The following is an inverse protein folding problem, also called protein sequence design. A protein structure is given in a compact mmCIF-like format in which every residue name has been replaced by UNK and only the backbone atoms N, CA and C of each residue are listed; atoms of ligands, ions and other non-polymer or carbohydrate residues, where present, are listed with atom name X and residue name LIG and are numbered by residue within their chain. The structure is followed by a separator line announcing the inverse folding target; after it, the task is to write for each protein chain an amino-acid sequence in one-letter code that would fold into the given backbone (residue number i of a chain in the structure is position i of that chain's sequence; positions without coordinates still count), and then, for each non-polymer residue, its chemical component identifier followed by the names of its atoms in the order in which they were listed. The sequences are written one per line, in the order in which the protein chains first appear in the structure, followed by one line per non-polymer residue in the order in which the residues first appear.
data_IF_575288612297
#
_entry.id   IF_575288612297
#
_cell.length_a   1.000
_cell.length_b   1.000
_cell.length_c   1.000
_cell.angle_alpha   90.00
_cell.angle_beta   90.00
_cell.angle_gamma   90.00
#
_symmetry.space_group_name_H-M   'P 1'
#
loop_
_entity.id
_entity.type
_entity.pdbx_description
1 polymer ?
#
# COMPACT_ATOMS: atom_id res chain seq x y z
N UNK A 1 -20.31 -11.94 -5.09
CA UNK A 1 -20.47 -11.26 -4.92
C UNK A 1 -19.23 -10.22 -4.78
N UNK A 2 -19.42 -9.35 -6.03
CA UNK A 2 -18.34 -8.28 -6.27
C UNK A 2 -18.33 -7.20 -4.86
N UNK A 3 -17.52 -6.73 -4.15
CA UNK A 3 -17.29 -5.83 -2.80
C UNK A 3 -17.35 -4.47 -3.79
N UNK A 4 -17.58 -3.44 -3.21
CA UNK A 4 -17.13 -1.73 -3.11
C UNK A 4 -16.38 -1.88 -3.87
N UNK A 5 -15.03 -1.90 -3.10
CA UNK A 5 -13.64 -2.07 -3.54
C UNK A 5 -13.25 -2.84 -5.13
N UNK A 6 -14.01 -4.31 -4.93
CA UNK A 6 -13.65 -4.89 -6.41
C UNK A 6 -14.22 -4.41 -7.56
N UNK A 7 -15.28 -3.38 -7.47
CA UNK A 7 -16.18 -2.98 -8.63
C UNK A 7 -15.27 -1.52 -9.08
N UNK A 8 -14.83 -0.61 -7.83
CA UNK A 8 -14.28 0.53 -8.22
C UNK A 8 -12.82 -0.25 -9.06
N UNK A 9 -12.29 -1.20 -8.54
CA UNK A 9 -10.85 -1.80 -9.71
C UNK A 9 -11.36 -1.91 -10.41
N UNK A 10 -12.10 -2.58 -10.82
CA UNK A 10 -12.67 -3.08 -12.46
C UNK A 10 -13.23 -1.85 -12.74
N UNK A 11 -13.86 -1.03 -12.43
CA UNK A 11 -13.89 0.16 -13.44
C UNK A 11 -12.55 1.06 -13.58
N UNK A 12 -11.70 1.08 -13.11
CA UNK A 12 -9.91 2.06 -13.13
C UNK A 12 -9.57 0.73 -13.80
N UNK A 13 -10.04 -0.94 -14.14
CA UNK A 13 -9.30 -1.20 -14.93
C UNK A 13 -9.48 -1.07 -16.81
N UNK A 14 -11.35 -1.25 -16.53
CA UNK A 14 -12.09 -0.97 -17.93
C UNK A 14 -11.85 0.56 -18.04
N UNK A 15 -11.49 1.68 -17.66
CA UNK A 15 -11.21 2.87 -17.84
C UNK A 15 -10.07 3.05 -17.33
N UNK A 16 -8.72 3.14 -17.86
CA UNK A 16 -7.33 3.46 -16.88
C UNK A 16 -7.25 5.06 -16.79
N UNK A 17 -8.02 5.94 -17.61
CA UNK A 17 -8.13 7.25 -17.45
C UNK A 17 -8.55 7.47 -16.21
N UNK A 18 -9.22 6.84 -15.18
CA UNK A 18 -10.31 6.67 -14.25
C UNK A 18 -9.06 6.47 -12.95
N UNK A 19 -9.14 7.65 -12.39
CA UNK A 19 -8.38 7.02 -11.02
C UNK A 19 -9.18 6.64 -9.54
N UNK A 20 -8.71 6.83 -8.63
CA UNK A 20 -9.13 6.48 -7.31
C UNK A 20 -9.79 7.89 -6.69
N UNK A 21 -8.94 8.97 -7.66
CA UNK A 21 -9.69 10.33 -7.51
C UNK A 21 -10.73 10.82 -7.72
N UNK A 22 -11.18 10.38 -8.27
CA UNK A 22 -12.55 10.34 -9.10
C UNK A 22 -13.36 9.55 -8.21
N UNK A 23 -13.45 8.39 -7.69
CA UNK A 23 -14.47 7.54 -6.85
C UNK A 23 -14.92 9.22 -5.62
N UNK A 24 -16.55 8.91 -5.50
CA UNK A 24 -17.13 9.85 -4.89
C UNK A 24 -16.96 11.65 -5.28
N UNK A 25 -16.56 11.54 -6.26
CA UNK A 25 -16.86 12.88 -7.49
C UNK A 25 -17.43 12.79 -8.58
N UNK A 26 -16.81 12.04 -9.47
CA UNK A 26 -17.15 11.67 -10.91
C UNK A 26 -18.00 10.19 -10.80
N UNK A 27 -17.86 9.39 -10.26
CA UNK A 27 -18.77 8.26 -9.92
C UNK A 27 -18.66 7.78 -7.89
N UNK A 28 -19.91 7.24 -8.97
CA UNK A 28 -19.98 6.32 -6.79
C UNK A 28 -20.44 4.80 -7.07
N UNK A 29 -20.24 4.17 -6.57
CA UNK A 29 -20.55 2.74 -6.19
C UNK A 29 -20.99 2.33 -4.73
N UNK A 30 -22.38 2.05 -5.12
CA UNK A 30 -23.32 1.40 -3.67
C UNK A 30 -22.96 0.02 -3.54
N UNK A 31 -22.78 -0.33 -2.07
CA UNK A 31 -22.51 -1.40 -1.51
C UNK A 31 -24.03 -1.40 -0.45
N UNK A 32 -24.63 -2.65 -0.71
CA UNK A 32 -26.05 -2.65 -0.45
C UNK A 32 -25.25 -3.54 1.03
N UNK A 33 -25.56 -3.24 2.14
CA UNK A 33 -25.39 -4.04 3.53
C UNK A 33 -26.96 -4.11 4.49
N UNK A 34 -26.35 -4.74 5.60
CA UNK A 34 -27.47 -5.46 6.63
C UNK A 34 -26.21 -5.24 7.71
N UNK A 35 -26.30 -4.17 8.38
CA UNK A 35 -25.19 -4.03 9.75
C UNK A 35 -23.82 -4.19 9.15
N UNK A 36 -22.56 -4.57 9.62
CA UNK A 36 -21.51 -4.44 8.59
C UNK A 36 -21.14 -5.47 7.73
N UNK A 37 -22.21 -5.92 6.98
CA UNK A 37 -22.02 -7.01 6.05
C UNK A 37 -22.89 -6.80 5.19
N UNK A 38 -21.97 -7.00 3.93
CA UNK A 38 -22.48 -6.75 2.34
C UNK A 38 -23.25 -7.98 2.15
N UNK A 39 -24.26 -7.75 1.26
CA UNK A 39 -25.74 -8.61 1.71
C UNK A 39 -25.92 -8.64 -0.41
N UNK A 40 -25.55 -7.60 -1.07
CA UNK A 40 -25.79 -8.03 -2.41
C UNK A 40 -24.50 -7.26 -3.21
N UNK A 41 -24.43 -7.72 -4.27
CA UNK A 41 -23.61 -7.29 -5.20
C UNK A 41 -22.92 -5.46 -5.00
N UNK A 42 -22.36 -5.05 -5.39
CA UNK A 42 -21.94 -3.87 -5.56
C UNK A 42 -22.18 -3.12 -6.67
N UNK A 43 -22.66 -2.26 -7.15
CA UNK A 43 -23.42 -1.07 -7.77
C UNK A 43 -22.93 0.26 -8.61
N UNK A 44 -23.01 0.65 -9.49
CA UNK A 44 -22.92 2.06 -10.16
C UNK A 44 -23.97 2.77 -9.64
N UNK A 45 -23.65 3.59 -8.45
CA UNK A 45 -24.75 4.45 -8.48
C UNK A 45 -25.29 5.73 -8.93
N UNK A 46 -24.27 6.21 -9.53
CA UNK A 46 -24.06 7.48 -10.14
C UNK A 46 -22.84 7.49 -10.98
N UNK A 47 -22.47 8.55 -12.22
CA UNK A 47 -21.91 8.28 -13.59
C UNK A 47 -21.91 9.96 -14.04
N UNK A 48 -21.14 10.51 -13.98
CA UNK A 48 -20.90 11.99 -13.98
C UNK A 48 -19.66 12.38 -15.26
N UNK A 49 -19.28 11.13 -15.52
CA UNK A 49 -18.10 11.86 -17.10
C UNK A 49 -19.37 12.08 -18.01
N UNK A 50 -18.92 12.77 -18.86
CA UNK A 50 -19.75 13.10 -20.12
C UNK A 50 -18.92 12.34 -21.08
N UNK A 51 -17.85 12.39 -21.13
CA UNK A 51 -17.06 11.60 -22.05
C UNK A 51 -16.26 10.11 -22.53
N UNK A 52 -16.43 9.75 -20.63
CA UNK A 52 -16.49 8.27 -20.66
C UNK A 52 -17.67 7.59 -20.36
N UNK A 53 -18.17 6.37 -21.23
CA UNK A 53 -19.10 5.93 -20.94
C UNK A 53 -19.40 4.93 -19.83
N UNK A 54 -20.43 4.90 -19.25
CA UNK A 54 -20.76 4.05 -17.77
C UNK A 54 -20.49 2.21 -18.08
N UNK A 55 -19.74 1.61 -17.51
CA UNK A 55 -19.56 0.38 -17.66
C UNK A 55 -20.91 -0.61 -17.08
N UNK A 56 -21.15 -1.33 -17.90
CA UNK A 56 -22.14 -2.05 -17.81
C UNK A 56 -21.75 -3.32 -16.66
N UNK A 57 -23.02 -3.58 -15.72
CA UNK A 57 -22.62 -4.81 -14.78
C UNK A 57 -21.56 -6.31 -15.68
N UNK A 58 -22.18 -6.09 -16.60
CA UNK A 58 -21.36 -7.72 -17.39
C UNK A 58 -20.13 -7.57 -17.67
N UNK A 59 -19.62 -6.07 -18.17
CA UNK A 59 -18.75 -5.80 -18.51
C UNK A 59 -17.66 -5.91 -17.30
N UNK A 60 -17.82 -5.86 -16.00
CA UNK A 60 -17.56 -5.38 -14.93
C UNK A 60 -17.19 -6.60 -14.31
N UNK A 61 -18.50 -7.74 -14.23
CA UNK A 61 -18.27 -9.16 -13.62
C UNK A 61 -17.06 -9.87 -14.98
N UNK A 62 -17.01 -9.67 -15.78
CA UNK A 62 -16.63 -9.97 -17.22
C UNK A 62 -14.72 -9.90 -16.45
N UNK A 63 -14.17 -8.80 -16.86
CA UNK A 63 -12.91 -8.37 -16.06
C UNK A 63 -12.70 -9.03 -14.70
N UNK A 64 -13.79 -8.87 -13.78
CA UNK A 64 -13.62 -9.27 -12.07
C UNK A 64 -13.32 -11.01 -12.15
N UNK A 65 -14.25 -11.42 -13.31
CA UNK A 65 -14.10 -12.92 -13.44
C UNK A 65 -12.55 -13.43 -13.63
N UNK A 66 -11.82 -12.57 -14.64
CA UNK A 66 -10.82 -13.40 -15.20
C UNK A 66 -9.55 -13.39 -14.07
N UNK A 67 -8.91 -14.52 -14.08
CA UNK A 67 -7.84 -14.63 -12.99
C UNK A 67 -6.97 -13.96 -12.74
N UNK A 68 -6.57 -13.61 -14.15
CA UNK A 68 -5.31 -12.20 -14.20
C UNK A 68 -5.82 -10.68 -13.23
N UNK A 69 -7.28 -10.38 -13.05
CA UNK A 69 -7.52 -9.54 -12.35
C UNK A 69 -7.80 -9.67 -11.27
N UNK A 70 -8.07 -10.90 -10.88
CA UNK A 70 -8.08 -11.39 -9.79
C UNK A 70 -6.45 -11.63 -8.73
N UNK A 71 -5.81 -11.77 -9.73
CA UNK A 71 -4.37 -12.11 -8.89
C UNK A 71 -3.60 -10.40 -8.77
N UNK A 72 -4.02 -9.54 -9.57
CA UNK A 72 -4.18 -8.25 -9.37
C UNK A 72 -4.36 -7.49 -8.80
N UNK A 73 -6.06 -7.32 -7.89
CA UNK A 73 -6.28 -7.11 -7.00
C UNK A 73 -6.30 -8.03 -5.74
N UNK A 74 -5.46 -8.92 -5.58
CA UNK A 74 -4.85 -9.56 -4.35
C UNK A 74 -3.75 -8.87 -4.11
N UNK A 75 -2.98 -8.78 -4.86
CA UNK A 75 -1.73 -7.80 -5.12
C UNK A 75 -1.93 -6.81 -4.39
N UNK A 76 -3.04 -5.73 -5.20
CA UNK A 76 -3.31 -4.13 -5.03
C UNK A 76 -3.58 -4.12 -3.28
N UNK A 77 -4.53 -5.57 -2.93
CA UNK A 77 -4.85 -5.38 -1.14
C UNK A 77 -3.78 -6.11 -0.48
N UNK A 78 -2.35 -6.79 -0.78
CA UNK A 78 -1.62 -6.94 0.17
C UNK A 78 -0.62 -5.54 0.40
N UNK A 79 -0.31 -4.69 -0.80
CA UNK A 79 0.39 -3.42 -0.84
C UNK A 79 -1.14 -2.47 0.04
N UNK A 80 -2.26 -2.33 -0.03
CA UNK A 80 -2.97 -1.62 0.89
C UNK A 80 -2.85 -1.84 2.71
N UNK A 81 -2.35 -3.32 2.46
CA UNK A 81 -2.13 -3.78 4.31
C UNK A 81 -1.00 -3.58 4.55
N UNK A 82 -0.10 -3.09 4.05
CA UNK A 82 1.67 -2.71 4.32
C UNK A 82 1.46 -1.62 5.63
N UNK A 83 1.73 -1.45 6.58
CA UNK A 83 1.76 -0.41 7.34
C UNK A 83 2.21 1.07 6.71
N UNK A 84 1.56 2.47 6.71
CA UNK A 84 2.63 2.89 6.16
C UNK A 84 3.66 3.70 7.25
N UNK A 85 3.54 3.38 8.35
CA UNK A 85 4.31 3.90 9.69
C UNK A 85 4.38 2.75 10.73
N UNK A 86 5.49 2.99 11.46
CA UNK A 86 5.31 1.84 12.54
C UNK A 86 6.40 2.94 13.55
N UNK A 87 6.31 3.16 14.97
CA UNK A 87 7.03 3.40 16.14
C UNK A 87 8.59 2.74 15.76
N UNK A 88 9.43 3.90 15.93
CA UNK A 88 10.96 3.42 16.20
C UNK A 88 11.35 2.13 17.25
N UNK A 89 10.23 2.05 17.91
CA UNK A 89 10.53 0.54 18.68
C UNK A 89 10.24 -0.43 18.00
N UNK A 90 9.53 -0.35 17.48
CA UNK A 90 8.69 -1.55 16.56
C UNK A 90 9.71 -1.93 15.50
N UNK A 91 10.32 -0.99 14.84
CA UNK A 91 10.96 -0.92 13.35
C UNK A 91 12.01 -1.60 13.73
N UNK A 92 13.01 -1.54 15.00
CA UNK A 92 14.37 -1.59 15.24
C UNK A 92 14.16 -2.68 16.52
N UNK A 93 12.77 -4.01 16.76
CA UNK A 93 12.53 -4.84 17.26
C UNK A 93 12.06 -5.93 15.71
N UNK A 94 11.57 -6.05 15.05
CA UNK A 94 11.63 -6.04 13.45
C UNK A 94 12.82 -6.41 13.08
N UNK A 95 13.84 -5.44 12.89
CA UNK A 95 15.12 -5.53 12.24
C UNK A 95 16.19 -6.22 13.40
N UNK A 96 16.12 -6.50 14.30
CA UNK A 96 16.92 -7.16 14.92
C UNK A 96 16.34 -8.62 14.76
N UNK A 97 14.76 -8.66 14.58
CA UNK A 97 14.29 -10.22 14.54
C UNK A 97 14.95 -10.70 12.92
N UNK A 98 15.08 -10.07 12.15
CA UNK A 98 15.76 -10.47 10.91
C UNK A 98 17.12 -10.54 10.70
N UNK A 99 17.74 -10.11 11.96
CA UNK A 99 19.70 -9.58 11.57
C UNK A 99 19.97 -8.75 11.03
N UNK A 100 18.89 -7.55 10.71
CA UNK A 100 19.60 -6.36 9.92
C UNK A 100 19.81 -5.54 10.80
N UNK A 101 19.27 -5.04 12.02
CA UNK A 101 19.92 -3.56 13.22
C UNK A 101 21.33 -3.40 13.02
N UNK A 102 22.28 -4.47 13.45
CA UNK A 102 23.36 -4.59 13.59
C UNK A 102 24.28 -3.91 11.91
N UNK A 103 23.81 -4.18 11.06
CA UNK A 103 24.49 -3.82 10.12
C UNK A 103 23.76 -2.55 9.49
N UNK A 104 22.69 -1.81 9.95
CA UNK A 104 22.14 -0.78 9.36
C UNK A 104 22.77 0.32 10.42
N UNK A 105 23.24 -0.34 12.03
CA UNK A 105 23.97 0.70 13.20
C UNK A 105 25.77 0.96 12.02
N UNK A 106 25.88 -0.20 11.70
CA UNK A 106 27.00 -0.08 11.17
C UNK A 106 27.47 0.29 10.22
N UNK A 107 26.71 0.68 8.90
CA UNK A 107 26.44 1.80 8.23
C UNK A 107 26.42 3.34 8.42
N UNK A 108 25.53 3.40 9.44
CA UNK A 108 25.60 4.57 10.09
C UNK A 108 26.57 5.18 10.71
N UNK A 109 27.59 4.37 11.38
CA UNK A 109 28.65 4.21 12.06
C UNK A 109 29.60 4.56 11.39
N UNK A 110 29.81 3.54 10.16
CA UNK A 110 30.68 4.33 8.85
C UNK A 110 30.62 5.16 8.33
N UNK A 111 29.91 6.20 8.47
CA UNK A 111 30.09 7.54 7.83
C UNK A 111 30.96 8.54 8.10
N UNK A 112 31.83 8.77 7.14
CA UNK A 112 33.49 9.21 7.60
C UNK A 112 32.99 11.03 7.84
N UNK A 113 32.05 11.38 7.31
CA UNK A 113 31.57 13.20 7.47
C UNK A 113 31.04 13.05 8.92
N UNK A 114 31.51 13.89 9.91
CA UNK A 114 30.94 14.12 10.90
C UNK A 114 29.12 14.82 10.70
N UNK A 115 28.89 15.34 9.65
CA UNK A 115 27.53 16.45 9.76
C UNK A 115 27.06 15.45 8.86
N UNK A 116 27.40 14.59 8.00
CA UNK A 116 26.16 13.54 7.25
C UNK A 116 25.89 12.21 8.19
N UNK A 117 26.95 11.60 8.94
CA UNK A 117 26.40 11.13 10.26
C UNK A 117 25.66 11.38 10.93
N UNK A 118 26.23 13.03 11.59
CA UNK A 118 24.93 13.61 12.76
C UNK A 118 23.57 13.27 11.55
N UNK A 119 23.51 13.64 10.40
CA UNK A 119 22.15 13.79 10.17
C UNK A 119 21.50 11.99 9.73
N UNK A 120 22.39 11.21 9.65
CA UNK A 120 21.64 9.93 9.32
C UNK A 120 21.12 9.57 10.67
N UNK A 121 22.03 9.84 12.00
CA UNK A 121 21.59 9.58 13.25
C UNK A 121 20.11 9.71 13.45
N UNK A 122 20.16 11.94 13.32
CA UNK A 122 18.78 11.66 13.49
C UNK A 122 17.63 11.34 12.67
N UNK A 123 17.75 10.81 11.39
CA UNK A 123 16.74 10.25 10.83
C UNK A 123 16.40 8.94 11.38
N UNK A 124 17.61 8.27 11.43
CA UNK A 124 17.68 7.10 11.92
C UNK A 124 17.02 6.65 13.66
N UNK A 125 17.02 7.79 14.74
CA UNK A 125 16.35 7.95 16.21
C UNK A 125 14.68 8.64 15.91
N UNK A 126 14.32 8.77 14.65
CA UNK A 126 12.97 9.55 14.56
C UNK A 126 11.80 8.51 15.53
N UNK A 127 11.31 9.00 16.11
CA UNK A 127 10.33 8.00 16.82
C UNK A 127 9.20 7.70 15.83
N UNK A 128 9.16 8.28 14.98
CA UNK A 128 8.28 7.45 13.30
C UNK A 128 9.14 7.22 12.50
N UNK A 129 8.69 5.89 12.20
CA UNK A 129 9.56 5.27 11.07
C UNK A 129 7.83 5.19 9.61
N UNK A 130 8.02 5.99 8.62
CA UNK A 130 7.27 6.14 7.28
C UNK A 130 8.41 4.98 6.53
N UNK A 131 7.12 4.41 5.55
CA UNK A 131 7.41 3.71 5.07
C UNK A 131 8.09 3.93 3.66
N UNK A 132 7.24 5.44 3.47
CA UNK A 132 7.53 6.16 2.34
C UNK A 132 9.03 6.81 2.89
N UNK A 133 9.69 7.04 3.34
CA UNK A 133 11.23 8.04 4.02
C UNK A 133 12.06 7.61 2.94
N UNK A 134 12.25 7.67 2.33
CA UNK A 134 13.79 8.04 1.71
C UNK A 134 14.70 7.52 2.25
N UNK A 135 15.31 7.96 3.15
CA UNK A 135 16.33 8.11 4.05
C UNK A 135 16.54 6.20 4.07
N UNK A 136 14.78 6.09 5.09
CA UNK A 136 15.06 4.41 5.32
C UNK A 136 15.08 3.41 4.10
N UNK A 137 14.57 3.33 2.99
CA UNK A 137 14.92 3.09 1.86
C UNK A 137 16.10 2.73 1.07
N UNK A 138 16.86 3.83 1.34
CA UNK A 138 18.06 4.00 0.82
C UNK A 138 18.96 3.24 1.95
N UNK A 139 18.88 3.24 3.08
CA UNK A 139 19.48 2.47 3.99
C UNK A 139 19.04 1.18 4.35
N UNK A 140 18.06 0.93 3.39
CA UNK A 140 18.07 -0.87 3.75
C UNK A 140 18.54 -1.37 2.52
N UNK A 141 18.45 -0.52 1.50
CA UNK A 141 19.48 -0.94 -0.07
C UNK A 141 20.50 -0.92 0.20
N UNK A 142 21.05 -0.48 1.11
CA UNK A 142 22.34 -0.56 1.33
C UNK A 142 22.73 -1.66 1.91
N UNK A 143 22.12 -2.10 3.32
CA UNK A 143 22.52 -3.33 4.03
C UNK A 143 22.09 -4.49 2.84
N UNK A 144 21.70 -4.17 1.46
CA UNK A 144 21.29 -5.73 0.63
C UNK A 144 19.41 -5.85 0.74
N UNK A 145 18.87 -5.03 1.30
CA UNK A 145 17.38 -4.95 1.49
C UNK A 145 17.14 -4.90 0.11
N UNK A 146 15.69 -5.80 -0.59
CA UNK A 146 14.63 -5.44 -1.06
C UNK A 146 13.49 -4.32 -0.93
N UNK A 147 12.71 -3.70 -1.90
CA UNK A 147 11.19 -2.75 -1.38
C UNK A 147 10.86 -4.05 -0.52
N UNK A 148 10.68 -5.06 -1.40
CA UNK A 148 9.29 -5.91 -0.97
C UNK A 148 10.00 -6.81 0.68
N UNK A 149 11.23 -6.80 0.90
CA UNK A 149 12.25 -7.14 2.34
C UNK A 149 11.36 -6.13 3.12
N UNK A 150 11.47 -4.49 2.60
CA UNK A 150 10.94 -3.89 3.45
C UNK A 150 9.80 -3.96 4.06
N UNK A 151 8.70 -3.88 2.84
CA UNK A 151 7.08 -4.34 3.23
C UNK A 151 7.02 -5.29 3.66
N UNK A 152 7.79 -6.40 3.83
CA UNK A 152 7.96 -7.62 4.43
C UNK A 152 7.99 -7.03 6.48
N UNK A 153 9.09 -6.31 6.66
CA UNK A 153 9.76 -5.43 7.47
C UNK A 153 8.82 -4.69 8.24
N UNK A 154 8.41 -4.02 7.53
CA UNK A 154 6.89 -3.16 8.51
C UNK A 154 5.85 -3.95 8.37
N UNK A 155 5.38 -5.06 8.02
CA UNK A 155 4.09 -5.81 8.40
C UNK A 155 4.67 -6.64 9.74
N UNK A 156 5.71 -6.86 9.86
CA UNK A 156 6.18 -7.80 10.76
C UNK A 156 6.44 -6.76 11.79
N UNK A 157 6.85 -4.82 12.03
CA UNK A 157 7.27 -4.36 13.15
C UNK A 157 5.50 -3.99 13.75
N UNK A 158 4.70 -4.09 12.63
CA UNK A 158 3.07 -3.88 13.19
C UNK A 158 2.55 -4.61 14.36
N UNK A 159 3.00 -6.03 14.14
CA UNK A 159 3.19 -6.95 14.77
C UNK A 159 4.04 -6.93 16.37
N UNK A 160 4.80 -6.19 17.49
CA UNK A 160 6.03 -5.89 17.77
C UNK A 160 5.21 -4.83 18.82
#
# INVERSE_FOLDING_TARGET
MISHEQMIFCIQRIHPQITVYDHGRKYFVGMPVSGDQQIEEAFIMDWRFDDIEQPTFDEIMAVWRSPATQAAYAEHVAKLAIPTSVSWRQANLAMLEVGKLADVEALIQGIADPVEKRKAQIEFNSPVYERSSAFLQAMWAQVGGTEAQLDDLFVLASQK
#
